data_IF_519981307310
#
_entry.id   IF_519981307310
#
_cell.length_a   1.000
_cell.length_b   1.000
_cell.length_c   1.000
_cell.angle_alpha   90.00
_cell.angle_beta   90.00
_cell.angle_gamma   90.00
#
_symmetry.space_group_name_H-M   'P 1'
#
loop_
_entity.id
_entity.type
_entity.pdbx_description
1 polymer ?
#
# COMPACT_ATOMS: atom_id res chain seq x y z
N UNK A 1 -4.24 3.05 15.29
CA UNK A 1 -2.53 3.55 14.70
C UNK A 1 -2.09 2.15 14.59
N UNK A 2 -1.59 1.72 13.73
CA UNK A 2 -0.73 0.22 13.39
C UNK A 2 0.08 0.34 13.00
N UNK A 3 1.07 -0.17 12.34
CA UNK A 3 2.82 -0.91 12.06
C UNK A 3 1.77 -1.83 11.15
N UNK A 4 2.52 -1.73 9.56
CA UNK A 4 2.14 -2.46 8.94
C UNK A 4 3.31 -2.93 7.05
N UNK A 5 3.82 -4.09 7.42
CA UNK A 5 4.98 -4.48 6.16
C UNK A 5 4.09 -4.97 4.96
N UNK A 6 4.18 -4.41 3.89
CA UNK A 6 4.10 -4.55 2.58
C UNK A 6 5.10 -4.89 2.24
N UNK A 7 4.38 -6.60 1.52
CA UNK A 7 5.83 -7.01 0.73
C UNK A 7 5.07 -7.35 -0.50
N UNK A 8 6.16 -6.61 -1.37
CA UNK A 8 5.89 -6.36 -3.05
C UNK A 8 4.86 -4.99 -3.31
N UNK A 9 5.54 -4.07 -4.01
CA UNK A 9 5.05 -2.51 -4.29
C UNK A 9 4.51 -2.23 -5.58
N UNK A 10 4.11 -3.69 -6.22
CA UNK A 10 3.13 -3.35 -6.94
C UNK A 10 1.67 -3.15 -7.03
N UNK A 11 0.52 -2.92 -8.11
CA UNK A 11 -0.54 -2.63 -7.89
C UNK A 11 -1.65 -3.02 -6.58
N UNK A 12 -1.43 -4.31 -6.35
CA UNK A 12 -1.97 -4.69 -5.08
C UNK A 12 -1.20 -3.73 -3.86
N UNK A 13 -0.39 -4.06 -3.58
CA UNK A 13 0.87 -3.85 -2.95
C UNK A 13 1.01 -2.30 -2.24
N UNK A 14 1.04 -1.74 -3.50
CA UNK A 14 0.86 -0.21 -3.29
C UNK A 14 -0.04 0.49 -2.99
N UNK A 15 -1.36 -0.08 -3.72
CA UNK A 15 -2.85 0.62 -3.13
C UNK A 15 -3.17 0.61 -1.76
N UNK A 16 -2.86 -0.93 -1.13
CA UNK A 16 -3.08 -1.23 0.24
C UNK A 16 -1.72 -0.35 1.15
N UNK A 17 -0.29 -0.26 1.17
CA UNK A 17 0.63 0.74 1.28
C UNK A 17 -0.04 2.23 1.38
N UNK A 18 -0.10 2.60 0.23
CA UNK A 18 -1.22 4.27 0.15
C UNK A 18 -2.43 4.52 1.01
N UNK A 19 -3.54 3.64 0.54
CA UNK A 19 -4.39 3.76 1.84
C UNK A 19 -3.97 3.84 3.68
N UNK A 20 -3.24 2.54 3.91
CA UNK A 20 -2.69 2.47 4.90
C UNK A 20 -1.72 3.66 5.23
N UNK A 21 -1.32 4.23 4.72
CA UNK A 21 -0.17 5.63 5.31
C UNK A 21 -1.75 6.55 5.02
N UNK A 22 -2.50 7.13 4.35
CA UNK A 22 -3.04 7.72 4.29
C UNK A 22 -3.84 7.62 5.71
N UNK A 23 -4.15 6.56 6.11
CA UNK A 23 -5.17 6.42 7.18
C UNK A 23 -4.49 6.40 8.44
N UNK A 24 -2.91 7.23 8.38
CA UNK A 24 -1.98 7.31 9.51
C UNK A 24 -1.46 6.12 10.03
N UNK A 25 -1.06 4.96 9.20
CA UNK A 25 -0.67 3.89 10.10
C UNK A 25 0.75 4.06 9.61
N UNK A 26 1.88 3.41 10.18
CA UNK A 26 3.49 3.37 9.45
C UNK A 26 3.31 2.27 9.07
N UNK A 27 3.93 2.49 7.73
CA UNK A 27 3.51 1.34 6.65
C UNK A 27 5.68 1.46 6.16
N UNK A 28 6.02 -0.01 5.81
CA UNK A 28 7.32 -0.30 5.49
C UNK A 28 7.06 -1.44 4.20
N UNK A 29 7.47 -0.59 3.25
CA UNK A 29 7.57 -1.29 1.92
C UNK A 29 8.68 -1.84 1.70
N UNK A 30 8.49 -3.16 0.96
CA UNK A 30 9.70 -4.23 0.89
C UNK A 30 9.01 -4.19 -0.83
N UNK A 31 10.28 -4.55 -1.82
CA UNK A 31 10.25 -4.39 -2.87
C UNK A 31 11.72 -4.88 -3.69
N UNK A 32 11.61 -5.88 -4.38
CA UNK A 32 12.50 -6.44 -5.38
C UNK A 32 13.44 -5.35 -6.00
N UNK A 33 12.32 -4.80 -6.74
CA UNK A 33 12.61 -3.51 -7.79
C UNK A 33 13.50 -2.29 -7.27
N UNK A 34 14.40 -2.22 -7.28
CA UNK A 34 15.47 -0.75 -6.83
C UNK A 34 14.95 0.16 -7.19
N UNK A 35 14.94 0.54 -8.53
CA UNK A 35 14.30 2.24 -8.93
C UNK A 35 13.12 2.47 -8.49
N UNK A 36 12.32 1.55 -8.72
CA UNK A 36 10.68 1.59 -8.04
C UNK A 36 10.43 1.80 -6.38
N UNK A 37 11.52 1.47 -5.09
CA UNK A 37 11.18 1.29 -4.24
C UNK A 37 12.27 2.44 -3.80
N UNK A 38 13.01 3.08 -4.40
CA UNK A 38 14.04 4.62 -4.12
C UNK A 38 13.15 5.57 -4.58
N UNK A 39 12.31 5.35 -5.59
CA UNK A 39 11.30 6.31 -6.46
C UNK A 39 10.28 6.50 -5.33
N UNK A 40 9.95 5.71 -4.66
CA UNK A 40 8.92 5.49 -3.88
C UNK A 40 8.91 6.21 -2.26
N UNK A 41 10.19 5.88 -2.09
CA UNK A 41 11.13 6.30 -0.81
C UNK A 41 11.51 7.93 -1.16
N UNK A 42 11.54 8.25 -1.96
CA UNK A 42 11.85 10.01 -2.22
C UNK A 42 10.97 10.48 -2.51
N UNK A 43 9.52 10.47 -3.57
CA UNK A 43 8.79 10.47 -3.71
C UNK A 43 7.05 10.52 -3.08
N UNK A 44 7.16 9.27 -2.61
CA UNK A 44 5.94 8.70 -2.25
C UNK A 44 5.31 7.79 -3.21
N UNK A 45 4.16 6.69 -2.68
CA UNK A 45 2.98 6.51 -3.84
C UNK A 45 2.24 7.04 -4.20
N UNK A 46 1.93 7.17 -5.35
CA UNK A 46 1.18 7.77 -6.40
C UNK A 46 0.03 7.07 -6.98
N UNK A 47 -1.42 7.21 -6.51
CA UNK A 47 -1.95 5.90 -7.19
C UNK A 47 -3.10 6.99 -8.07
N UNK A 48 -3.16 6.99 -9.17
CA UNK A 48 -4.01 7.99 -9.73
C UNK A 48 -5.12 6.84 -10.27
N UNK A 49 -6.31 7.46 -10.95
CA UNK A 49 -7.43 7.12 -11.85
C UNK A 49 -8.61 6.30 -10.32
N UNK A 50 -8.25 6.36 -8.93
CA UNK A 50 -9.02 5.60 -7.65
C UNK A 50 -10.54 6.84 -8.15
N UNK A 51 -11.25 5.93 -7.94
CA UNK A 51 -12.60 6.03 -7.86
C UNK A 51 -13.76 5.10 -7.38
N UNK A 52 -14.52 5.34 -6.75
CA UNK A 52 -15.30 4.61 -5.63
C UNK A 52 -15.13 3.48 -5.11
N UNK A 53 -14.28 2.96 -4.00
CA UNK A 53 -13.99 1.99 -3.49
C UNK A 53 -14.72 1.59 -2.17
N UNK A 54 -15.33 0.60 -1.94
CA UNK A 54 -16.02 0.19 -0.82
C UNK A 54 -15.97 -1.56 -0.15
N UNK A 55 -15.52 -1.06 1.36
CA UNK A 55 -15.84 -2.34 1.98
C UNK A 55 -16.66 -2.11 3.11
N UNK A 56 -17.46 -2.90 3.62
CA UNK A 56 -17.47 -4.69 4.16
C UNK A 56 -18.35 -5.61 3.96
N UNK A 57 -19.18 -6.90 4.38
CA UNK A 57 -18.29 -7.36 5.43
C UNK A 57 -17.72 -8.74 5.04
N UNK A 58 -16.62 -9.20 5.65
CA UNK A 58 -15.44 -10.09 5.45
C UNK A 58 -15.55 -11.22 6.60
N UNK A 59 -15.64 -12.23 6.15
CA UNK A 59 -15.09 -13.68 6.86
C UNK A 59 -15.07 -14.84 5.77
N UNK A 60 -13.87 -15.47 5.83
CA UNK A 60 -13.15 -16.09 4.38
C UNK A 60 -12.30 -17.25 4.89
N UNK A 61 -12.96 -18.58 5.67
CA UNK A 61 -12.21 -19.59 5.56
C UNK A 61 -13.32 -20.87 5.10
N UNK A 62 -12.44 -22.18 4.86
CA UNK A 62 -10.61 -22.84 4.97
C UNK A 62 -10.53 -22.18 3.36
#
# INVERSE_FOLDING_TARGET
MGRYGIVGLGPSGGIAAAHLALAGHEVVGVDVWREHREAIAERGLEVVGLRELRSPPLEVLP
#
